data_IF_232901466389
#
_entry.id   IF_232901466389
#
_cell.length_a   1.000
_cell.length_b   1.000
_cell.length_c   1.000
_cell.angle_alpha   90.00
_cell.angle_beta   90.00
_cell.angle_gamma   90.00
#
_symmetry.space_group_name_H-M   'P 1'
#
loop_
_entity.id
_entity.type
_entity.pdbx_description
1 polymer ?
#
# COMPACT_ATOMS: atom_id res chain seq x y z
N UNK A 1 15.08 -9.18 8.84
CA UNK A 1 15.36 -9.00 10.50
C UNK A 1 16.62 -7.72 10.04
N UNK A 2 16.36 -6.46 10.76
CA UNK A 2 17.53 -5.12 10.81
C UNK A 2 18.44 -5.78 11.68
N UNK A 3 19.53 -5.89 11.23
CA UNK A 3 20.89 -6.30 12.05
C UNK A 3 21.06 -5.06 12.83
N UNK A 4 20.79 -3.90 12.87
CA UNK A 4 20.95 -2.75 13.67
C UNK A 4 20.37 -1.64 13.60
N UNK A 5 19.68 -1.00 14.78
CA UNK A 5 18.75 0.08 13.75
C UNK A 5 17.49 0.32 14.54
N UNK A 6 16.75 1.69 14.40
CA UNK A 6 14.96 1.78 15.06
C UNK A 6 14.56 1.87 14.19
N UNK A 7 13.14 1.84 14.27
CA UNK A 7 12.40 1.73 13.36
C UNK A 7 10.84 1.98 14.41
N UNK A 8 10.82 3.28 14.76
CA UNK A 8 9.75 4.15 15.23
C UNK A 8 8.22 4.32 14.23
N UNK A 9 7.32 4.01 15.22
CA UNK A 9 5.73 4.16 14.34
C UNK A 9 4.67 4.43 15.08
N UNK A 10 4.32 5.95 15.46
CA UNK A 10 3.79 6.40 16.23
C UNK A 10 4.13 6.08 17.76
N UNK A 11 5.72 6.27 18.03
CA UNK A 11 6.03 5.94 19.34
C UNK A 11 6.25 4.56 19.54
N UNK A 12 5.90 3.81 18.94
CA UNK A 12 5.77 2.07 19.41
C UNK A 12 7.45 2.03 18.67
N UNK A 13 8.10 0.73 18.58
CA UNK A 13 9.68 0.19 18.16
C UNK A 13 8.41 -0.81 17.34
N UNK A 14 8.82 -0.37 15.77
CA UNK A 14 7.92 -1.36 15.16
C UNK A 14 9.27 -3.05 15.30
N UNK A 15 10.23 -3.23 15.34
CA UNK A 15 10.78 -4.45 15.66
C UNK A 15 10.94 -5.08 16.54
N UNK A 16 10.06 -4.15 17.63
CA UNK A 16 9.92 -5.53 18.76
C UNK A 16 8.12 -5.90 18.58
N UNK A 17 7.87 -5.55 17.64
CA UNK A 17 6.19 -6.14 17.26
C UNK A 17 6.53 -7.34 16.27
N UNK A 18 5.29 -8.17 15.79
CA UNK A 18 5.61 -8.98 14.59
C UNK A 18 4.43 -8.65 13.95
N UNK A 19 4.42 -9.55 12.74
CA UNK A 19 3.80 -8.48 11.82
C UNK A 19 2.53 -8.06 11.87
N UNK A 20 1.38 -9.23 12.70
CA UNK A 20 -0.05 -9.28 12.93
C UNK A 20 -0.29 -7.76 13.77
N UNK A 21 0.96 -7.25 14.87
CA UNK A 21 0.68 -6.48 15.63
C UNK A 21 1.31 -5.26 14.83
N UNK A 22 2.07 -5.42 14.16
CA UNK A 22 2.25 -3.46 12.92
C UNK A 22 1.12 -3.61 12.51
N UNK A 23 0.51 -4.40 12.02
CA UNK A 23 -1.14 -3.92 10.88
C UNK A 23 -1.75 -3.78 11.94
N UNK A 24 -2.31 -4.61 13.08
CA UNK A 24 -2.91 -4.01 14.31
C UNK A 24 -2.72 -2.01 14.74
N UNK A 25 -1.54 -2.16 14.68
CA UNK A 25 -0.99 -0.73 15.12
C UNK A 25 -1.40 0.43 13.83
N UNK A 26 -2.04 -0.28 12.52
CA UNK A 26 -1.87 0.62 11.26
C UNK A 26 -1.07 0.56 10.29
N UNK A 27 -0.02 0.08 10.41
CA UNK A 27 0.90 -0.58 9.41
C UNK A 27 0.00 -1.36 8.36
N UNK A 28 0.32 -0.90 6.40
CA UNK A 28 -0.08 -1.91 6.10
C UNK A 28 1.45 -2.01 4.95
N UNK A 29 1.28 -3.09 4.21
CA UNK A 29 1.97 -3.32 3.47
C UNK A 29 1.65 -3.88 1.88
N UNK A 30 1.59 -3.19 0.70
CA UNK A 30 0.93 -3.34 -0.44
C UNK A 30 2.32 -4.48 -1.57
N UNK A 31 2.45 -5.42 -1.40
CA UNK A 31 3.83 -6.20 -1.89
C UNK A 31 3.65 -6.17 -3.43
N UNK A 32 5.03 -6.00 -3.70
CA UNK A 32 5.53 -6.17 -5.16
C UNK A 32 4.69 -6.90 -5.57
N UNK A 33 4.62 -8.62 -5.00
CA UNK A 33 4.02 -9.92 -5.34
C UNK A 33 2.74 -10.17 -4.83
N UNK A 34 1.35 -9.89 -5.00
CA UNK A 34 0.51 -9.72 -4.01
C UNK A 34 0.71 -11.99 -3.75
N UNK A 35 0.52 -12.03 -2.30
CA UNK A 35 0.35 -13.54 -1.81
C UNK A 35 -1.04 -14.02 -2.52
N UNK A 36 -0.94 -15.58 -2.77
CA UNK A 36 -2.19 -16.14 -2.91
C UNK A 36 -2.63 -16.69 -1.94
N UNK A 37 -3.93 -16.88 -1.32
CA UNK A 37 -4.33 -18.05 0.23
C UNK A 37 -5.15 -18.73 -0.54
N UNK A 38 -4.88 -19.57 -1.10
CA UNK A 38 -5.91 -21.02 -1.41
C UNK A 38 -7.22 -21.01 -0.47
N UNK A 39 -8.56 -21.44 -1.07
CA UNK A 39 -9.25 -21.76 -0.06
C UNK A 39 -9.52 -20.79 1.21
N UNK A 40 -9.14 -19.48 1.09
CA UNK A 40 -9.59 -18.37 1.74
C UNK A 40 -10.11 -17.29 1.30
N UNK A 41 -11.69 -17.35 0.86
CA UNK A 41 -12.46 -15.87 0.42
C UNK A 41 -11.79 -14.76 0.75
N UNK A 42 -11.65 -13.86 -0.03
CA UNK A 42 -11.47 -11.77 0.13
C UNK A 42 -12.13 -11.67 1.02
N UNK A 43 -13.49 -11.61 1.23
CA UNK A 43 -15.01 -11.23 2.08
C UNK A 43 -14.32 -11.85 3.65
N UNK A 44 -13.78 -13.84 3.98
CA UNK A 44 -13.60 -14.28 4.99
C UNK A 44 -12.65 -13.35 5.48
N UNK A 45 -11.33 -13.18 5.02
CA UNK A 45 -9.95 -12.95 5.04
C UNK A 45 -10.15 -10.96 5.43
N UNK A 46 -11.28 -10.45 4.67
CA UNK A 46 -11.34 -9.21 4.78
C UNK A 46 -12.04 -8.75 6.38
N UNK A 47 -13.09 -9.72 6.67
CA UNK A 47 -13.76 -9.84 7.71
C UNK A 47 -13.04 -9.84 8.96
N UNK A 48 -12.39 -11.21 9.06
CA UNK A 48 -11.10 -11.50 9.98
C UNK A 48 -10.45 -10.29 10.00
N UNK A 49 -9.59 -9.97 8.91
CA UNK A 49 -8.14 -8.93 9.28
C UNK A 49 -9.25 -7.46 10.16
N UNK A 50 -10.44 -6.96 9.37
CA UNK A 50 -11.39 -6.03 10.15
C UNK A 50 -11.47 -5.94 11.52
N UNK A 51 -12.29 -7.02 11.84
CA UNK A 51 -12.21 -7.35 13.38
C UNK A 51 -10.86 -7.73 14.40
N UNK A 52 -9.46 -8.28 13.62
CA UNK A 52 -8.82 -7.82 14.63
C UNK A 52 -8.28 -7.11 14.83
N UNK A 53 -8.40 -5.99 14.25
CA UNK A 53 -8.03 -4.58 14.10
C UNK A 53 -9.05 -3.95 15.22
N UNK A 54 -10.28 -3.94 15.02
CA UNK A 54 -11.60 -3.10 16.01
C UNK A 54 -11.17 -4.18 17.38
N UNK A 55 -11.10 -5.10 17.37
CA UNK A 55 -10.77 -6.11 18.34
C UNK A 55 -9.35 -5.04 19.46
N UNK A 56 -8.21 -5.02 18.34
CA UNK A 56 -7.10 -4.54 19.17
C UNK A 56 -7.82 -2.59 19.78
N UNK A 57 -8.62 -2.12 19.01
CA UNK A 57 -9.12 -0.84 19.38
C UNK A 57 -10.21 -0.73 20.61
N UNK A 58 -10.45 -2.07 20.94
CA UNK A 58 -11.18 -2.15 21.83
C UNK A 58 -12.98 -2.22 21.46
N UNK A 59 -13.49 -2.22 19.88
CA UNK A 59 -14.39 -2.13 19.58
C UNK A 59 -15.11 -3.32 19.07
N UNK A 60 -16.23 -3.63 19.29
CA UNK A 60 -17.00 -4.96 19.01
C UNK A 60 -16.83 -5.18 17.42
N UNK A 61 -16.68 -6.63 17.67
CA UNK A 61 -16.77 -6.63 15.88
C UNK A 61 -17.97 -6.47 15.11
N UNK A 62 -17.54 -5.85 13.86
CA UNK A 62 -18.51 -5.06 12.79
C UNK A 62 -19.51 -6.11 12.91
N UNK A 63 -20.74 -5.55 12.44
CA UNK A 63 -22.29 -5.99 12.07
C UNK A 63 -22.18 -6.49 10.48
N UNK A 64 -22.73 -7.69 10.21
CA UNK A 64 -22.57 -8.37 9.12
C UNK A 64 -23.65 -7.05 7.64
N UNK A 65 -24.22 -6.88 8.89
CA UNK A 65 -25.01 -5.28 7.26
C UNK A 65 -23.75 -4.19 7.52
N UNK A 66 -22.74 -3.86 8.10
CA UNK A 66 -22.19 -2.58 8.30
C UNK A 66 -21.14 -3.43 7.63
N UNK A 67 -20.15 -4.69 7.85
CA UNK A 67 -19.38 -4.94 6.69
C UNK A 67 -19.82 -4.88 5.16
N UNK A 68 -21.16 -5.33 5.22
CA UNK A 68 -21.12 -5.47 3.68
C UNK A 68 -21.55 -4.48 2.99
N UNK A 69 -21.79 -3.10 3.33
CA UNK A 69 -22.07 -1.97 3.32
C UNK A 69 -19.98 -1.08 2.81
N UNK A 70 -19.85 -1.76 4.05
CA UNK A 70 -18.20 -1.29 3.97
C UNK A 70 -17.26 -2.09 2.39
N UNK A 71 -17.75 -3.12 2.70
CA UNK A 71 -17.45 -3.63 1.32
C UNK A 71 -17.80 -3.48 0.11
N UNK A 72 -19.13 -2.99 -0.43
CA UNK A 72 -19.48 -2.53 -1.26
C UNK A 72 -19.05 -0.79 -1.61
N UNK A 73 -18.94 -0.09 -0.66
CA UNK A 73 -17.86 1.10 -0.71
C UNK A 73 -16.71 0.94 -0.91
N UNK A 74 -15.67 0.63 -0.67
CA UNK A 74 -14.26 0.08 -0.44
C UNK A 74 -14.33 -0.69 -1.96
N UNK A 75 -14.98 -1.48 -2.52
CA UNK A 75 -14.59 -2.15 -3.94
C UNK A 75 -14.84 -1.02 -4.71
N UNK A 76 -16.06 -0.21 -4.65
CA UNK A 76 -16.29 0.62 -5.79
C UNK A 76 -14.97 1.77 -5.57
N UNK A 77 -13.77 2.16 -4.95
CA UNK A 77 -12.72 2.95 -5.07
C UNK A 77 -12.18 2.32 -6.19
N UNK A 78 -11.28 1.06 -6.79
CA UNK A 78 -10.87 0.18 -6.87
C UNK A 78 -11.41 -0.35 -8.34
N UNK A 79 -12.90 0.03 -8.65
CA UNK A 79 -13.48 -1.17 -10.04
C UNK A 79 -13.46 -2.55 -9.27
N UNK A 80 -13.42 -2.85 -8.08
CA UNK A 80 -13.07 -4.38 -8.02
C UNK A 80 -14.11 -5.40 -8.19
N UNK A 81 -14.10 -6.36 -9.50
CA UNK A 81 -15.61 -6.51 -9.94
C UNK A 81 -15.65 -7.82 -8.66
N UNK A 82 -17.45 -7.79 -8.65
CA UNK A 82 -18.16 -8.46 -7.62
C UNK A 82 -17.59 -9.84 -7.29
N UNK A 83 -17.10 -10.77 -8.70
CA UNK A 83 -17.03 -12.04 -8.60
C UNK A 83 -15.68 -12.33 -7.86
N UNK A 84 -14.19 -11.78 -8.17
CA UNK A 84 -13.84 -11.56 -7.02
C UNK A 84 -13.52 -11.64 -5.74
N UNK A 85 -14.85 -11.06 -4.92
CA UNK A 85 -15.03 -10.93 -3.66
C UNK A 85 -15.02 -12.08 -2.72
N UNK A 86 -15.68 -12.91 -3.66
CA UNK A 86 -16.13 -14.82 -3.43
C UNK A 86 -15.10 -15.37 -3.32
N UNK A 87 -14.14 -15.02 -4.60
CA UNK A 87 -12.51 -16.01 -4.67
C UNK A 87 -11.74 -16.30 -3.51
N UNK A 88 -10.40 -17.15 -3.80
CA UNK A 88 -10.25 -16.88 -2.71
C UNK A 88 -9.06 -16.07 -2.81
N UNK A 89 -7.93 -15.44 -1.93
CA UNK A 89 -7.43 -14.16 -2.20
C UNK A 89 -6.74 -14.29 -3.01
N UNK A 90 -6.60 -13.15 -4.45
CA UNK A 90 -5.47 -13.54 -5.63
C UNK A 90 -5.42 -14.78 -6.41
N UNK A 91 -6.13 -15.63 -5.87
CA UNK A 91 -6.13 -17.11 -6.73
C UNK A 91 -6.50 -16.75 -7.85
N UNK A 92 -5.50 -17.15 -8.65
CA UNK A 92 -6.06 -17.24 -9.99
C UNK A 92 -6.10 -15.68 -10.81
N UNK A 93 -6.00 -14.37 -10.00
CA UNK A 93 -6.62 -13.00 -10.53
C UNK A 93 -4.90 -12.88 -10.96
N UNK A 94 -5.51 -12.05 -12.32
CA UNK A 94 -4.59 -11.09 -13.30
C UNK A 94 -4.23 -10.52 -12.38
N UNK A 95 -2.78 -9.54 -13.17
CA UNK A 95 -1.57 -8.86 -12.39
C UNK A 95 -2.59 -7.44 -11.88
N UNK A 96 -3.44 -7.20 -12.58
CA UNK A 96 -4.35 -5.78 -12.33
C UNK A 96 -5.23 -5.89 -11.10
N UNK A 97 -5.85 -7.34 -11.58
CA UNK A 97 -6.53 -7.87 -10.03
C UNK A 97 -6.51 -7.92 -8.92
N UNK A 98 -4.90 -8.33 -9.13
CA UNK A 98 -4.32 -8.45 -8.15
C UNK A 98 -4.02 -7.20 -7.35
N UNK A 99 -3.27 -6.27 -8.03
CA UNK A 99 -3.46 -4.99 -7.67
C UNK A 99 -4.45 -3.99 -6.90
N UNK A 100 -5.45 -4.26 -7.62
CA UNK A 100 -6.79 -3.69 -7.22
C UNK A 100 -7.44 -4.28 -6.01
N UNK A 101 -7.37 -5.42 -5.85
CA UNK A 101 -7.35 -6.30 -4.75
C UNK A 101 -6.67 -5.99 -3.46
N UNK A 102 -5.45 -5.81 -3.75
CA UNK A 102 -4.27 -4.88 -2.42
C UNK A 102 -4.86 -3.81 -2.32
N UNK A 103 -5.05 -2.76 -3.21
CA UNK A 103 -5.66 -1.41 -2.98
C UNK A 103 -7.12 -1.80 -2.13
N UNK A 104 -8.06 -2.36 -2.56
CA UNK A 104 -9.31 -2.98 -1.79
C UNK A 104 -9.02 -3.15 -0.71
N UNK A 105 -8.00 -4.28 -0.39
CA UNK A 105 -7.53 -4.47 0.98
C UNK A 105 -7.32 -3.36 1.83
N UNK A 106 -6.24 -2.53 1.21
CA UNK A 106 -5.71 -1.09 2.19
C UNK A 106 -6.69 -0.41 2.56
N UNK A 107 -7.93 -0.12 1.36
CA UNK A 107 -8.93 0.51 1.53
C UNK A 107 -10.14 -0.11 3.11
N UNK A 108 -10.41 -1.09 3.37
CA UNK A 108 -10.85 -2.01 3.93
C UNK A 108 -10.20 -1.51 5.41
N UNK A 109 -9.02 -1.48 5.75
CA UNK A 109 -8.34 -1.62 6.73
C UNK A 109 -7.75 -0.31 7.39
N UNK A 110 -8.12 0.93 6.21
CA UNK A 110 -8.00 2.03 6.86
C UNK A 110 -6.25 2.42 7.35
N UNK A 111 -5.18 2.22 7.02
CA UNK A 111 -3.85 2.05 7.86
C UNK A 111 -3.38 3.57 8.31
N UNK A 112 -2.99 3.97 8.91
CA UNK A 112 -1.86 5.10 9.30
C UNK A 112 -0.77 5.01 8.44
N UNK A 113 -0.15 4.06 7.91
CA UNK A 113 1.08 4.29 7.40
C UNK A 113 0.63 3.21 6.13
N UNK A 114 0.68 3.42 5.27
CA UNK A 114 0.54 2.04 3.85
C UNK A 114 2.30 2.78 3.19
N UNK A 115 2.48 1.43 3.00
CA UNK A 115 3.82 0.92 2.20
C UNK A 115 3.31 0.04 0.80
N UNK A 116 3.66 1.07 -0.21
CA UNK A 116 3.42 0.60 -1.28
C UNK A 116 4.60 0.14 -1.86
N UNK A 117 4.87 -1.35 -2.27
CA UNK A 117 5.96 -1.40 -3.15
C UNK A 117 6.05 -2.06 -4.32
N UNK A 118 6.41 -1.40 -5.64
CA UNK A 118 6.15 -0.95 -7.00
C UNK A 118 4.56 -2.02 -7.54
N UNK A 119 3.90 -1.27 -6.81
CA UNK A 119 2.64 -1.17 -6.40
C UNK A 119 2.00 -1.34 -8.21
N UNK A 120 3.19 -0.46 -8.92
CA UNK A 120 2.62 -0.34 -10.52
C UNK A 120 3.56 -0.91 -11.49
N UNK A 121 3.97 -1.86 -11.17
CA UNK A 121 4.45 -3.31 -11.71
C UNK A 121 3.72 -3.80 -12.38
N UNK A 122 4.14 -4.30 -13.88
CA UNK A 122 3.05 -5.26 -14.57
C UNK A 122 1.61 -4.52 -14.89
N UNK A 123 1.56 -3.39 -14.60
CA UNK A 123 -0.34 -2.81 -14.81
C UNK A 123 -0.12 -1.68 -15.98
N UNK A 124 -1.00 -2.34 -16.77
CA UNK A 124 -1.75 -1.38 -17.93
C UNK A 124 -1.76 -0.11 -17.85
N UNK A 125 -2.28 1.04 -18.77
CA UNK A 125 -2.46 2.18 -18.01
C UNK A 125 -3.83 2.68 -17.45
N UNK A 126 -4.86 1.76 -17.94
CA UNK A 126 -6.14 1.83 -17.14
C UNK A 126 -6.22 1.19 -15.86
N UNK A 127 -5.26 0.01 -15.16
CA UNK A 127 -5.03 -0.72 -13.96
C UNK A 127 -4.24 0.23 -13.47
N UNK A 128 -3.24 1.08 -14.13
CA UNK A 128 -2.38 2.34 -13.32
C UNK A 128 -3.51 3.14 -12.57
N UNK A 129 -4.02 3.84 -13.70
CA UNK A 129 -5.01 4.94 -13.01
C UNK A 129 -5.92 4.52 -12.12
N UNK A 130 -6.84 3.35 -12.03
CA UNK A 130 -7.91 3.06 -10.85
C UNK A 130 -7.01 2.67 -9.83
N UNK A 131 -5.47 2.05 -9.29
CA UNK A 131 -5.28 1.57 -8.32
C UNK A 131 -4.57 3.35 -7.68
N UNK A 132 -3.91 3.68 -8.66
CA UNK A 132 -3.43 5.13 -8.31
C UNK A 132 -4.52 6.24 -7.86
N UNK A 133 -6.02 6.00 -8.28
CA UNK A 133 -7.23 6.82 -7.64
C UNK A 133 -7.58 6.58 -6.79
N UNK A 134 -7.40 5.30 -6.29
CA UNK A 134 -8.05 4.50 -4.87
C UNK A 134 -7.18 4.68 -3.70
N UNK A 135 -5.79 5.10 -4.44
CA UNK A 135 -4.59 5.40 -3.49
C UNK A 135 -4.93 7.35 -3.12
N UNK A 136 -5.43 7.69 -3.89
CA UNK A 136 -5.26 8.83 -3.74
C UNK A 136 -6.74 9.44 -3.33
N UNK A 137 -7.51 8.65 -3.19
CA UNK A 137 -9.10 9.00 -2.41
C UNK A 137 -9.02 8.48 -1.03
N UNK A 138 -7.99 8.07 -0.03
CA UNK A 138 -7.74 7.34 0.87
C UNK A 138 -6.72 8.47 1.41
N UNK A 139 -6.20 9.72 0.15
CA UNK A 139 -5.25 10.51 1.18
C UNK A 139 -6.26 11.37 1.93
N UNK A 140 -4.95 11.65 3.37
CA UNK A 140 -5.88 12.63 4.36
C UNK A 140 -4.75 12.96 5.25
N UNK A 141 -4.99 13.82 6.27
CA UNK A 141 -4.07 14.69 7.12
C UNK A 141 -3.42 13.60 8.28
N UNK A 142 -4.26 12.37 8.25
CA UNK A 142 -4.19 11.05 9.41
C UNK A 142 -3.06 10.49 8.55
N UNK A 143 -3.17 10.57 7.31
CA UNK A 143 -2.77 8.78 6.89
C UNK A 143 -1.24 9.36 6.07
N UNK A 144 -0.20 8.44 6.08
CA UNK A 144 0.95 8.46 4.86
C UNK A 144 1.00 7.21 4.21
N UNK A 145 1.79 7.82 3.10
CA UNK A 145 1.63 6.63 1.59
C UNK A 145 3.51 6.90 1.61
N UNK A 146 4.68 5.61 1.70
CA UNK A 146 5.65 4.92 1.28
C UNK A 146 5.32 4.47 0.28
N UNK A 147 5.58 5.46 -0.76
CA UNK A 147 5.86 4.60 -2.21
C UNK A 147 6.72 4.31 -2.89
N UNK A 148 7.49 3.35 -2.86
CA UNK A 148 8.93 3.05 -3.78
C UNK A 148 8.47 2.43 -5.11
N UNK A 149 8.49 2.85 -5.66
CA UNK A 149 8.59 2.98 -7.53
C UNK A 149 10.08 3.40 -8.14
N UNK A 150 10.43 2.64 -9.22
CA UNK A 150 11.45 3.18 -10.43
C UNK A 150 10.91 4.03 -11.66
N UNK A 151 9.62 3.91 -11.74
CA UNK A 151 8.71 4.15 -12.99
C UNK A 151 8.50 5.85 -12.42
N UNK A 152 8.63 7.13 -12.84
CA UNK A 152 8.25 7.91 -13.10
C UNK A 152 6.22 8.22 -13.41
N UNK A 153 5.65 6.99 -14.25
CA UNK A 153 4.34 7.07 -14.64
C UNK A 153 3.88 7.36 -13.32
N UNK A 154 4.00 6.55 -12.14
CA UNK A 154 3.34 6.69 -11.45
C UNK A 154 3.53 7.87 -10.31
N UNK A 155 4.28 8.73 -10.46
CA UNK A 155 3.96 9.63 -9.80
C UNK A 155 3.25 10.90 -10.32
N UNK A 156 3.07 10.56 -11.85
CA UNK A 156 2.35 11.59 -12.65
C UNK A 156 1.52 11.42 -11.70
N UNK A 157 0.65 10.25 -11.64
CA UNK A 157 -0.82 9.89 -11.07
C UNK A 157 -1.11 10.09 -9.01
N UNK A 158 0.13 9.52 -8.61
CA UNK A 158 0.19 9.51 -7.28
C UNK A 158 1.18 10.82 -6.84
N UNK A 159 0.77 11.79 -7.14
CA UNK A 159 1.97 13.01 -6.95
C UNK A 159 2.27 13.27 -5.13
N UNK A 160 3.73 12.81 -4.70
CA UNK A 160 4.45 12.94 -3.59
C UNK A 160 4.53 14.17 -3.10
N UNK A 161 4.77 14.28 -1.68
CA UNK A 161 5.01 15.69 -1.38
C UNK A 161 6.69 15.58 -0.80
N UNK A 162 7.33 14.40 -0.83
CA UNK A 162 8.51 14.89 -1.20
C UNK A 162 9.15 13.53 -1.47
N UNK A 163 10.65 13.09 -1.99
CA UNK A 163 11.23 12.31 -3.01
C UNK A 163 12.24 12.04 -1.97
N UNK A 164 12.85 11.36 -2.03
CA UNK A 164 13.92 10.49 -1.48
C UNK A 164 14.37 9.74 -2.15
N UNK A 165 15.78 9.52 -2.82
CA UNK A 165 16.58 8.80 -3.99
C UNK A 165 17.59 7.76 -2.81
N UNK A 166 16.65 6.54 -2.99
CA UNK A 166 18.00 5.60 -2.36
C UNK A 166 18.68 5.23 -3.61
N UNK A 167 20.22 4.73 -3.27
CA UNK A 167 21.42 4.18 -3.66
C UNK A 167 22.71 3.79 -2.80
N UNK A 168 22.92 2.29 -3.23
CA UNK A 168 23.15 1.38 -2.19
C UNK A 168 23.17 1.31 -0.83
N UNK A 169 21.50 1.37 -0.74
CA UNK A 169 21.22 1.37 0.85
C UNK A 169 21.57 2.59 1.61
N UNK A 170 21.54 3.60 0.95
CA UNK A 170 21.25 5.22 1.88
C UNK A 170 20.86 5.83 0.95
N UNK A 171 19.68 7.03 1.48
CA UNK A 171 19.35 7.82 1.18
C UNK A 171 20.08 8.92 0.75
N UNK A 172 20.38 9.38 -0.79
CA UNK A 172 21.68 10.11 -1.21
C UNK A 172 21.41 11.91 -1.71
N UNK A 173 19.79 11.98 -1.52
CA UNK A 173 19.53 13.15 -1.91
C UNK A 173 17.58 12.58 -1.64
N UNK A 174 17.28 13.87 -1.02
CA UNK A 174 16.03 14.39 -0.54
C UNK A 174 15.26 15.55 -1.50
N UNK A 175 14.35 15.74 -1.76
CA UNK A 175 14.02 16.94 -2.29
C UNK A 175 12.13 16.77 -2.30
N UNK A 176 11.01 17.62 -2.53
CA UNK A 176 10.17 17.77 -3.28
C UNK A 176 10.13 16.88 -4.64
N UNK A 177 8.68 17.47 -4.79
CA UNK A 177 7.94 16.94 -6.28
C UNK A 177 9.09 17.26 -7.39
N UNK A 178 9.35 17.52 -7.17
CA UNK A 178 10.18 18.40 -8.68
C UNK A 178 11.61 17.32 -8.92
N UNK A 179 12.12 17.26 -7.73
CA UNK A 179 13.26 16.01 -7.96
C UNK A 179 13.28 14.99 -8.34
N UNK A 180 11.68 14.25 -8.93
CA UNK A 180 11.27 13.07 -9.31
C UNK A 180 11.15 13.61 -11.04
N UNK A 181 10.87 14.91 -11.75
CA UNK A 181 11.19 15.19 -12.93
C UNK A 181 12.92 14.91 -13.17
N UNK A 182 13.65 15.83 -12.32
CA UNK A 182 15.16 15.72 -12.28
C UNK A 182 15.64 14.85 -12.48
N UNK A 183 15.35 13.82 -11.83
CA UNK A 183 15.70 12.17 -11.85
C UNK A 183 15.63 11.47 -13.45
N UNK A 184 13.85 12.14 -13.85
CA UNK A 184 13.76 11.21 -15.09
C UNK A 184 14.45 12.20 -16.24
N UNK A 185 14.69 13.34 -16.25
CA UNK A 185 15.58 13.96 -17.45
C UNK A 185 17.02 13.81 -17.51
N UNK A 186 17.31 13.65 -15.94
CA UNK A 186 18.75 13.01 -16.04
C UNK A 186 19.38 12.20 -15.74
N UNK A 187 18.69 11.22 -15.54
CA UNK A 187 18.73 9.63 -15.29
C UNK A 187 19.46 9.77 -13.62
N UNK A 188 20.43 8.89 -13.17
CA UNK A 188 20.90 8.78 -11.73
C UNK A 188 22.40 8.92 -11.69
N UNK A 189 23.00 9.18 -12.70
CA UNK A 189 24.79 9.42 -12.45
C UNK A 189 24.88 10.62 -12.29
N UNK A 190 24.28 11.95 -12.41
CA UNK A 190 24.44 13.41 -11.76
C UNK A 190 24.30 13.15 -10.43
N UNK A 191 23.80 12.28 -9.77
CA UNK A 191 23.77 12.05 -8.26
C UNK A 191 24.93 11.73 -7.67
N UNK A 192 25.43 10.47 -8.35
CA UNK A 192 26.77 9.61 -7.73
C UNK A 192 27.66 10.54 -8.07
N UNK A 193 27.97 11.87 -9.17
CA UNK A 193 28.98 12.35 -9.43
C UNK A 193 29.16 13.64 -8.07
N UNK A 194 27.61 14.04 -7.55
CA UNK A 194 27.91 15.17 -6.85
C UNK A 194 27.90 14.08 -5.16
N UNK A 195 27.77 12.93 -4.67
CA UNK A 195 28.64 12.39 -3.82
C UNK A 195 29.33 11.86 -4.07
N UNK A 196 30.74 11.55 -4.62
CA UNK A 196 31.65 11.26 -5.08
C UNK A 196 32.70 12.28 -4.56
#
# INVERSE_FOLDING_TARGET
>A
DAPAGRADFDGTDLLELDASDRAREGLFLAFQYPVEIPGVSNLNFMKAAVNAKREHQGLEPIAAKDFLALVKEKAALVELDGRLRDRSVNEGFSGGEKKRNEIFQMAMLEPKLAVLDETDSGLDIDALRIVSEGVNAMRDAGRSFLVITHYQRLLDHIVPDFVHVLSDGQIVKSGPKELALELEAKGYDWIKEEIA
#
